data_IF_500044251152
#
_entry.id   IF_500044251152
#
_cell.length_a   1.000
_cell.length_b   1.000
_cell.length_c   1.000
_cell.angle_alpha   90.00
_cell.angle_beta   90.00
_cell.angle_gamma   90.00
#
_symmetry.space_group_name_H-M   'P 1'
#
loop_
_entity.id
_entity.type
_entity.pdbx_description
1 polymer ?
#
# COMPACT_ATOMS: atom_id res chain seq x y z
N UNK A 1 -12.47 11.03 -14.15
CA UNK A 1 -13.34 10.41 -13.77
C UNK A 1 -13.04 8.97 -14.62
N UNK A 2 -13.34 7.86 -14.18
CA UNK A 2 -13.41 6.30 -14.31
C UNK A 2 -14.74 6.37 -15.41
N UNK A 3 -14.35 5.77 -16.49
CA UNK A 3 -15.83 5.63 -17.49
C UNK A 3 -16.68 6.56 -17.41
N UNK A 4 -16.58 7.70 -17.44
CA UNK A 4 -17.00 9.01 -17.02
C UNK A 4 -18.28 9.29 -16.45
N UNK A 5 -17.70 8.55 -14.78
CA UNK A 5 -18.83 8.10 -13.79
C UNK A 5 -18.02 9.02 -12.57
N UNK A 6 -18.56 9.61 -11.90
CA UNK A 6 -17.70 10.29 -10.44
C UNK A 6 -18.07 8.68 -9.55
N UNK A 7 -16.75 8.27 -9.19
CA UNK A 7 -16.47 6.98 -8.25
C UNK A 7 -17.06 7.49 -6.69
N UNK A 8 -16.64 8.90 -6.45
CA UNK A 8 -16.98 8.86 -4.89
C UNK A 8 -17.53 10.35 -4.89
N UNK A 9 -18.13 10.46 -4.15
CA UNK A 9 -18.72 12.05 -3.54
C UNK A 9 -18.53 12.97 -2.38
N UNK A 10 -17.99 13.52 -1.81
CA UNK A 10 -17.64 13.90 -0.71
C UNK A 10 -17.05 15.58 -0.54
N UNK A 11 -16.44 14.99 0.81
CA UNK A 11 -15.14 16.41 0.90
C UNK A 11 -13.80 15.89 0.71
N UNK A 12 -12.82 16.02 0.33
CA UNK A 12 -11.84 15.86 0.28
C UNK A 12 -11.13 14.86 1.50
N UNK A 13 -11.39 15.32 2.58
CA UNK A 13 -11.48 14.41 3.90
C UNK A 13 -12.09 13.23 3.78
N UNK A 14 -13.49 13.10 3.40
CA UNK A 14 -14.17 11.97 3.06
C UNK A 14 -13.56 11.12 2.16
N UNK A 15 -12.75 11.31 0.86
CA UNK A 15 -12.34 10.80 -0.03
C UNK A 15 -10.87 10.44 0.44
N UNK A 16 -10.53 10.97 1.20
CA UNK A 16 -8.82 10.47 1.43
C UNK A 16 -9.15 9.20 2.42
N UNK A 17 -10.48 9.25 3.32
CA UNK A 17 -10.63 8.28 4.35
C UNK A 17 -11.64 7.25 4.15
N UNK A 18 -12.02 7.66 3.15
CA UNK A 18 -13.00 5.96 2.28
C UNK A 18 -13.28 6.18 1.09
N UNK A 19 -11.82 5.56 1.00
CA UNK A 19 -11.52 4.89 -0.58
C UNK A 19 -12.77 4.07 -1.12
N UNK A 20 -13.07 4.20 -1.88
CA UNK A 20 -14.05 3.22 -2.60
C UNK A 20 -13.47 2.43 -3.69
N UNK A 21 -12.74 2.53 -4.35
CA UNK A 21 -12.05 1.88 -5.67
C UNK A 21 -10.66 2.13 -6.38
N UNK A 22 -10.25 1.72 -6.49
CA UNK A 22 -8.27 1.74 -6.82
C UNK A 22 -7.90 3.41 -8.23
N UNK A 23 -9.42 3.15 -8.69
CA UNK A 23 -9.09 4.85 -9.48
C UNK A 23 -9.01 6.01 -8.10
N UNK A 24 -9.81 5.67 -7.38
CA UNK A 24 -10.24 6.85 -6.40
C UNK A 24 -8.48 6.88 -5.92
N UNK A 25 -8.04 5.81 -5.47
CA UNK A 25 -6.76 5.55 -4.30
C UNK A 25 -5.62 6.11 -5.19
N UNK A 26 -5.70 6.37 -6.37
CA UNK A 26 -4.67 6.38 -6.99
C UNK A 26 -4.54 7.83 -7.21
N UNK A 27 -5.31 8.69 -6.49
CA UNK A 27 -5.45 10.20 -6.92
C UNK A 27 -5.13 10.83 -6.13
N UNK A 28 -5.88 9.98 -4.49
CA UNK A 28 -5.49 11.21 -3.51
C UNK A 28 -4.18 10.66 -2.65
N UNK A 29 -3.68 11.54 -1.70
CA UNK A 29 -2.75 11.58 -1.13
C UNK A 29 -1.32 12.33 -1.98
N UNK A 30 -0.09 12.32 -1.53
CA UNK A 30 0.97 12.47 -1.93
C UNK A 30 2.28 11.82 -1.00
N UNK A 31 2.40 10.59 -1.31
CA UNK A 31 2.69 10.08 -2.74
C UNK A 31 0.53 9.33 -2.47
N UNK A 32 0.20 8.82 -3.74
CA UNK A 32 -1.24 8.22 -3.78
C UNK A 32 -0.34 6.81 -3.06
N UNK A 33 -1.90 6.33 -2.63
CA UNK A 33 -2.09 4.94 -2.03
C UNK A 33 -1.54 4.20 -2.86
N UNK A 34 -0.49 3.35 -2.16
CA UNK A 34 0.07 1.76 -2.75
C UNK A 34 -0.50 0.92 -3.17
N UNK A 35 -0.67 0.30 -3.95
CA UNK A 35 -1.69 -0.84 -5.03
C UNK A 35 -1.01 -1.32 -5.17
N UNK A 36 -1.16 -2.84 -4.77
CA UNK A 36 -0.08 -3.95 -5.12
C UNK A 36 -1.40 -5.78 -5.13
N UNK A 37 -0.84 -6.36 -6.40
CA UNK A 37 -1.88 -7.28 -6.85
C UNK A 37 -1.52 -8.46 -5.13
N UNK A 38 -2.55 -8.95 -4.81
CA UNK A 38 -2.53 -10.02 -3.18
C UNK A 38 -3.39 -11.34 -3.72
N UNK A 39 -2.96 -12.61 -3.22
CA UNK A 39 -3.73 -13.36 -3.56
C UNK A 39 -4.36 -14.13 -2.06
N UNK A 40 -5.33 -14.76 -1.53
CA UNK A 40 -5.73 -14.78 -0.30
C UNK A 40 -6.27 -15.98 -0.41
N UNK A 41 -5.66 -16.92 0.66
CA UNK A 41 -6.32 -18.38 0.53
C UNK A 41 -6.12 -18.65 2.22
N UNK A 42 -7.44 -19.48 2.89
CA UNK A 42 -7.46 -19.48 4.12
C UNK A 42 -6.71 -18.24 4.81
N UNK A 43 -7.60 -16.76 4.82
CA UNK A 43 -7.56 -16.04 5.14
C UNK A 43 -5.52 -15.52 5.42
N UNK A 44 -5.28 -15.72 4.32
CA UNK A 44 -3.36 -15.81 4.37
C UNK A 44 -3.21 -15.51 3.36
N UNK A 45 -1.90 -14.35 3.13
CA UNK A 45 -1.79 -14.28 1.69
C UNK A 45 -0.95 -15.55 1.16
N UNK A 46 -0.76 -15.62 -0.13
CA UNK A 46 -0.18 -16.75 -0.49
C UNK A 46 1.21 -16.28 -1.37
N UNK A 47 1.48 -15.33 -1.20
CA UNK A 47 2.99 -14.79 -1.67
C UNK A 47 4.12 -14.97 -0.92
N UNK A 48 4.93 -15.51 -1.48
CA UNK A 48 6.61 -15.31 -0.72
C UNK A 48 6.89 -14.11 -0.47
N UNK A 49 6.23 -13.02 -0.86
CA UNK A 49 6.60 -11.73 -0.99
C UNK A 49 5.99 -11.16 0.19
N UNK A 50 5.07 -11.62 -0.28
CA UNK A 50 3.50 -10.45 1.18
C UNK A 50 3.11 -11.44 1.69
N UNK A 51 3.56 -10.99 3.16
CA UNK A 51 2.98 -11.91 4.38
C UNK A 51 1.87 -11.35 5.38
N UNK A 52 0.74 -11.86 5.06
CA UNK A 52 -0.35 -11.19 5.71
C UNK A 52 -1.19 -12.35 6.16
N UNK A 53 -1.65 -12.35 7.33
CA UNK A 53 -2.41 -13.65 8.12
C UNK A 53 -3.65 -12.68 9.03
N UNK A 54 -4.61 -13.92 9.51
CA UNK A 54 -5.76 -12.96 9.77
C UNK A 54 -6.66 -11.90 8.56
N UNK A 55 -6.57 -11.96 7.76
CA UNK A 55 -6.92 -11.34 6.91
C UNK A 55 -8.84 -11.94 6.38
N UNK A 56 -9.66 -11.29 6.94
CA UNK A 56 -11.64 -11.66 7.20
C UNK A 56 -12.11 -11.50 5.24
N UNK A 57 -11.32 -11.80 4.85
CA UNK A 57 -11.83 -11.67 3.60
C UNK A 57 -11.72 -13.27 2.91
N UNK A 58 -13.06 -13.38 1.63
CA UNK A 58 -12.69 -14.69 0.93
C UNK A 58 -11.88 -15.12 0.23
N UNK A 59 -11.59 -16.56 0.11
CA UNK A 59 -10.18 -16.57 -0.71
C UNK A 59 -10.64 -16.02 -2.59
N UNK A 60 -9.69 -15.57 -2.64
CA UNK A 60 -9.38 -14.81 -4.42
C UNK A 60 -8.23 -14.09 -4.23
N UNK A 61 -8.54 -13.02 -6.13
CA UNK A 61 -7.56 -12.60 -6.36
C UNK A 61 -7.51 -11.12 -5.74
N UNK A 62 -7.07 -10.36 -5.34
CA UNK A 62 -7.55 -9.22 -4.61
C UNK A 62 -6.31 -7.91 -5.08
N UNK A 63 -6.62 -6.32 -4.84
CA UNK A 63 -5.57 -5.46 -4.93
C UNK A 63 -5.44 -4.76 -3.32
N UNK A 64 -4.02 -5.52 -3.05
CA UNK A 64 -4.17 -4.79 -1.77
C UNK A 64 -3.78 -3.40 -1.92
N UNK A 65 -4.16 -2.57 -1.12
CA UNK A 65 -3.83 -0.72 -0.96
C UNK A 65 -3.26 -0.54 0.22
N UNK A 66 -2.45 0.36 0.68
CA UNK A 66 -2.04 1.04 1.72
C UNK A 66 -1.27 2.39 1.79
N UNK A 67 -1.77 3.12 2.43
CA UNK A 67 -1.03 4.42 2.41
C UNK A 67 0.16 4.59 3.02
N UNK A 68 1.38 5.11 2.48
CA UNK A 68 2.75 5.54 2.40
C UNK A 68 3.08 5.56 4.27
N UNK A 69 2.00 6.44 4.76
CA UNK A 69 1.97 6.83 6.26
C UNK A 69 1.53 5.84 7.20
N UNK A 70 0.85 4.76 6.71
CA UNK A 70 0.58 3.85 7.61
C UNK A 70 1.74 2.43 7.82
N UNK A 71 2.80 2.57 6.78
CA UNK A 71 3.64 1.44 6.77
C UNK A 71 4.76 1.64 7.23
N UNK A 72 5.18 0.87 7.87
CA UNK A 72 6.50 1.57 9.45
C UNK A 72 7.75 0.09 8.45
N UNK A 73 9.17 0.46 8.48
CA UNK A 73 10.14 0.11 8.26
C UNK A 73 10.56 -0.59 9.74
N UNK A 74 11.02 -1.67 9.53
CA UNK A 74 11.09 -2.45 11.18
C UNK A 74 12.10 -3.60 10.54
N UNK A 75 12.45 -4.64 11.99
CA UNK A 75 13.49 -5.51 11.47
C UNK A 75 12.52 -6.69 10.78
N UNK A 76 10.87 -7.06 11.03
CA UNK A 76 10.23 -7.99 10.77
C UNK A 76 8.76 -7.74 10.13
N UNK A 77 8.68 -7.54 8.89
CA UNK A 77 7.05 -6.92 8.12
C UNK A 77 6.66 -8.19 7.55
N UNK A 78 5.82 -7.11 6.99
CA UNK A 78 4.28 -8.04 6.01
C UNK A 78 5.51 -8.03 4.55
N UNK A 79 6.56 -7.34 4.12
CA UNK A 79 6.87 -7.68 3.03
C UNK A 79 8.73 -7.08 3.07
N UNK A 80 9.88 -7.24 2.42
CA UNK A 80 10.62 -7.56 2.33
C UNK A 80 11.47 -7.29 0.77
N UNK A 81 12.03 -6.20 0.90
CA UNK A 81 13.07 -5.69 -0.65
C UNK A 81 13.61 -4.73 -0.18
N UNK A 82 14.48 -4.28 -1.58
CA UNK A 82 15.56 -3.41 -1.20
C UNK A 82 14.79 -1.87 -1.58
N UNK A 83 15.66 -1.00 -1.23
CA UNK A 83 15.50 0.05 -1.12
C UNK A 83 15.48 0.77 -2.79
N UNK A 84 14.81 1.25 -3.77
CA UNK A 84 15.00 1.44 -4.71
C UNK A 84 15.19 2.91 -5.15
N UNK A 85 14.88 3.44 -3.80
CA UNK A 85 15.03 5.20 -4.17
C UNK A 85 14.47 5.91 -2.69
N UNK A 86 15.13 6.99 -2.45
CA UNK A 86 14.75 7.41 -1.06
C UNK A 86 14.75 9.37 -1.68
N UNK A 87 13.78 9.79 -1.42
CA UNK A 87 13.52 11.59 -1.66
C UNK A 87 13.20 12.31 -0.42
N UNK A 88 13.74 12.91 0.00
CA UNK A 88 14.28 14.05 1.36
C UNK A 88 12.82 14.92 0.76
N UNK A 89 11.82 15.26 1.87
CA UNK A 89 10.93 16.32 1.65
C UNK A 89 10.97 17.20 3.23
N UNK A 90 11.12 18.01 3.16
CA UNK A 90 11.80 19.12 4.21
C UNK A 90 11.24 18.24 5.67
N UNK A 91 10.02 17.86 5.93
CA UNK A 91 9.48 17.30 7.06
C UNK A 91 9.73 15.70 7.49
N UNK A 92 9.40 15.17 6.43
CA UNK A 92 9.94 13.50 6.38
C UNK A 92 10.66 12.95 4.74
N UNK A 93 10.61 11.72 4.61
CA UNK A 93 11.47 11.04 3.78
C UNK A 93 10.65 9.83 3.32
N UNK A 94 10.91 10.03 1.83
CA UNK A 94 9.60 8.57 1.03
C UNK A 94 10.75 7.68 0.74
N UNK A 95 10.79 6.77 1.33
CA UNK A 95 11.69 5.82 0.83
C UNK A 95 11.02 4.58 0.16
N UNK A 96 11.08 4.01 -1.17
CA UNK A 96 10.71 3.42 -2.19
C UNK A 96 11.42 1.95 -2.54
N UNK A 97 10.42 0.68 -2.06
CA UNK A 97 10.70 -0.08 -1.98
C UNK A 97 10.76 -1.21 -3.73
N UNK A 98 11.60 -1.92 -3.83
CA UNK A 98 11.02 -2.57 -5.18
C UNK A 98 10.64 -4.20 -4.43
N UNK A 99 9.60 -4.13 -5.27
CA UNK A 99 9.23 -6.12 -4.93
C UNK A 99 8.32 -6.19 -5.92
N UNK A 100 9.18 -7.63 -6.73
CA UNK A 100 9.38 -7.89 -7.72
C UNK A 100 9.03 -6.42 -8.91
N UNK A 101 7.70 -6.42 -9.78
CA UNK A 101 7.83 -5.26 -10.72
C UNK A 101 7.01 -3.88 -9.89
N UNK A 102 7.04 -4.46 -8.60
CA UNK A 102 5.87 -3.15 -7.62
C UNK A 102 6.88 -2.28 -7.54
N UNK A 103 6.50 -0.86 -7.24
CA UNK A 103 6.91 0.34 -6.28
C UNK A 103 6.26 0.76 -5.37
N UNK A 104 6.74 0.59 -4.13
CA UNK A 104 6.10 0.96 -3.00
C UNK A 104 6.50 1.83 -1.88
N UNK A 105 5.63 2.79 -1.88
CA UNK A 105 5.94 3.70 -1.19
C UNK A 105 6.06 3.92 0.40
N UNK A 106 6.73 4.57 1.15
CA UNK A 106 6.96 4.27 2.26
C UNK A 106 7.40 5.60 2.74
N UNK A 107 6.49 6.21 3.94
CA UNK A 107 6.89 7.92 4.57
C UNK A 107 7.27 7.45 5.82
N UNK A 108 8.53 7.94 5.82
CA UNK A 108 9.15 7.78 7.43
C UNK A 108 9.83 8.83 8.02
N UNK A 109 10.71 8.93 8.66
CA UNK A 109 10.87 10.14 9.37
C UNK A 109 12.33 11.06 9.06
N UNK A 110 12.88 12.01 9.02
CA UNK A 110 14.15 12.95 8.36
C UNK A 110 15.34 12.04 8.75
N UNK A 111 15.43 11.11 10.14
CA UNK A 111 16.26 10.36 10.59
C UNK A 111 16.52 9.05 9.99
N UNK A 112 16.03 8.28 8.98
CA UNK A 112 15.95 7.28 7.81
C UNK A 112 17.75 7.47 7.83
N UNK A 113 18.38 6.26 7.63
CA UNK A 113 19.50 6.40 7.74
C UNK A 113 19.99 5.33 6.65
N UNK A 114 19.02 4.48 6.19
CA UNK A 114 19.47 3.08 5.42
C UNK A 114 20.22 3.73 3.87
N UNK A 115 20.54 3.05 3.03
CA UNK A 115 20.75 3.41 1.67
C UNK A 115 19.76 2.63 0.50
N UNK A 116 20.15 3.17 -0.38
CA UNK A 116 19.31 2.89 -1.28
C UNK A 116 20.43 1.45 -1.65
N UNK A 117 19.57 0.50 -1.86
CA UNK A 117 20.21 -1.10 -2.33
C UNK A 117 19.96 -2.06 -1.36
N UNK A 118 19.99 -0.91 0.05
CA UNK A 118 19.93 -1.98 1.41
C UNK A 118 18.30 -2.86 1.27
N UNK A 119 18.41 -3.72 1.88
CA UNK A 119 17.27 -4.33 1.73
C UNK A 119 16.47 -4.16 3.81
N UNK A 120 15.48 -3.60 3.28
CA UNK A 120 14.63 -3.77 4.47
C UNK A 120 12.84 -4.46 4.71
N UNK A 121 12.53 -4.54 5.80
CA UNK A 121 11.30 -5.48 5.97
C UNK A 121 9.97 -3.97 6.01
N UNK A 122 9.20 -4.22 6.01
CA UNK A 122 7.97 -3.22 6.43
C UNK A 122 7.01 -3.68 6.69
N UNK A 123 6.28 -3.69 7.69
CA UNK A 123 4.89 -3.76 8.73
C UNK A 123 4.19 -2.81 8.06
N UNK A 124 2.51 -3.33 8.34
CA UNK A 124 1.18 -2.34 8.04
C UNK A 124 0.33 -3.23 9.06
N UNK A 125 -0.15 -2.21 10.08
CA UNK A 125 -1.10 -3.16 10.58
C UNK A 125 -2.34 -3.72 10.14
N UNK A 126 -3.00 -4.34 10.18
CA UNK A 126 -3.97 -5.29 9.35
C UNK A 126 -5.11 -4.24 9.24
N UNK A 127 -5.73 -3.68 10.33
CA UNK A 127 -6.36 -2.52 10.68
C UNK A 127 -6.47 -1.17 9.26
N UNK A 128 -5.15 -1.16 8.87
CA UNK A 128 -4.80 -0.14 7.41
C UNK A 128 -4.81 -0.85 6.51
N UNK A 129 -4.97 -1.94 6.02
CA UNK A 129 -4.76 -2.22 4.66
C UNK A 129 -6.31 -2.09 4.10
N UNK A 130 -6.36 -1.84 2.82
CA UNK A 130 -7.71 -1.60 2.04
C UNK A 130 -7.71 -2.51 0.97
N UNK A 131 -8.90 -3.77 1.12
CA UNK A 131 -8.67 -4.63 -0.08
C UNK A 131 -9.85 -4.32 -0.91
N UNK A 132 -9.57 -4.20 -2.68
CA UNK A 132 -10.13 -3.81 -3.44
C UNK A 132 -10.26 -5.37 -4.51
N UNK A 133 -11.52 -5.60 -4.56
CA UNK A 133 -11.32 -6.49 -5.75
C UNK A 133 -10.58 -6.55 -7.10
N UNK A 134 -9.92 -6.95 -7.68
CA UNK A 134 -9.31 -7.73 -8.36
C UNK A 134 -9.36 -7.23 -10.00
N UNK A 135 -10.69 -7.40 -9.92
CA UNK A 135 -11.38 -7.38 -11.69
C UNK A 135 -12.08 -5.52 -11.68
N UNK A 136 -12.74 -5.15 -10.31
CA UNK A 136 -13.64 -4.36 -10.33
C UNK A 136 -13.20 -3.06 -9.80
N UNK A 137 -12.22 -3.25 -9.41
CA UNK A 137 -11.18 -2.39 -8.18
C UNK A 137 -12.31 -1.65 -7.11
N UNK A 138 -13.27 -2.50 -6.87
CA UNK A 138 -14.28 -1.51 -5.93
C UNK A 138 -13.52 -2.34 -4.33
N UNK A 139 -13.80 -1.13 -3.58
CA UNK A 139 -13.25 -1.52 -1.59
C UNK A 139 -14.27 -2.70 -1.26
N UNK A 140 -13.56 -3.43 -0.94
CA UNK A 140 -14.38 -4.47 -0.03
C UNK A 140 -14.71 -4.14 1.40
#
# INVERSE_FOLDING_TARGET
MNNGKIQQIGSPKEIYNRTFNTFVASFIGSPPMNLIPISIRNKTSISQYLKFTKINIKDGKYTLGFRAEDASIQKEGNFTGPIYSIELLGDSTIVTLKIKNNLLHIKTSNNFSSKIGEIVSVKIPNSLCHFFDSKTGIHL
#
